data_IF_357615086486
#
_entry.id   IF_357615086486
#
_cell.length_a   1.000
_cell.length_b   1.000
_cell.length_c   1.000
_cell.angle_alpha   90.00
_cell.angle_beta   90.00
_cell.angle_gamma   90.00
#
_symmetry.space_group_name_H-M   'P 1'
#
loop_
_entity.id
_entity.type
_entity.pdbx_description
1 polymer ?
#
# COMPACT_ATOMS: atom_id res chain seq x y z
N UNK A 1 -28.08 -13.59 -49.13
CA UNK A 1 -28.33 -12.63 -48.28
C UNK A 1 -27.16 -12.80 -46.87
N UNK A 2 -26.41 -11.96 -46.97
CA UNK A 2 -25.71 -12.41 -45.30
C UNK A 2 -26.28 -11.10 -44.24
N UNK A 3 -26.67 -12.14 -43.35
CA UNK A 3 -27.74 -10.75 -42.27
C UNK A 3 -26.53 -11.66 -40.84
N UNK A 4 -25.47 -11.81 -40.99
CA UNK A 4 -24.84 -12.69 -39.95
C UNK A 4 -23.75 -11.64 -39.32
N UNK A 5 -23.21 -10.41 -39.92
CA UNK A 5 -22.59 -9.29 -39.69
C UNK A 5 -23.16 -8.30 -39.00
N UNK A 6 -24.52 -8.37 -38.94
CA UNK A 6 -24.65 -7.22 -37.71
C UNK A 6 -24.85 -7.48 -36.74
N UNK A 7 -24.61 -8.79 -35.95
CA UNK A 7 -24.95 -9.23 -34.40
C UNK A 7 -23.71 -8.59 -33.82
N UNK A 8 -22.46 -8.96 -34.79
CA UNK A 8 -21.21 -9.04 -33.77
C UNK A 8 -20.43 -7.92 -33.91
N UNK A 9 -20.93 -6.65 -34.23
CA UNK A 9 -20.43 -5.31 -34.39
C UNK A 9 -21.54 -4.40 -32.90
N UNK A 10 -22.38 -5.11 -32.53
CA UNK A 10 -23.07 -4.69 -31.54
C UNK A 10 -22.77 -4.90 -29.79
N UNK A 11 -22.14 -6.24 -29.89
CA UNK A 11 -21.90 -6.69 -28.20
C UNK A 11 -20.87 -6.38 -27.54
N UNK A 12 -19.61 -5.24 -28.55
CA UNK A 12 -18.46 -4.84 -28.31
C UNK A 12 -18.49 -3.61 -27.77
N UNK A 13 -19.14 -2.65 -28.23
CA UNK A 13 -19.21 -1.23 -28.02
C UNK A 13 -20.13 -0.54 -27.31
N UNK A 14 -20.80 -1.05 -27.13
CA UNK A 14 -22.28 -0.56 -26.00
C UNK A 14 -21.89 -0.71 -24.58
N UNK A 15 -20.97 -0.32 -23.88
CA UNK A 15 -21.18 0.29 -22.43
C UNK A 15 -22.50 1.10 -22.22
N UNK A 16 -23.25 0.94 -21.29
CA UNK A 16 -24.61 1.95 -21.40
C UNK A 16 -23.67 2.82 -20.35
N UNK A 17 -24.13 4.53 -20.72
CA UNK A 17 -24.32 5.34 -19.96
C UNK A 17 -23.88 5.30 -18.53
N UNK A 18 -24.28 4.21 -17.80
CA UNK A 18 -24.70 4.29 -16.29
C UNK A 18 -22.93 3.71 -16.13
N UNK A 19 -22.83 2.41 -16.75
CA UNK A 19 -21.07 1.97 -17.09
C UNK A 19 -20.28 2.57 -17.25
N UNK A 20 -20.20 3.67 -18.28
CA UNK A 20 -18.85 4.65 -18.24
C UNK A 20 -19.06 5.72 -16.95
N UNK A 21 -20.19 5.80 -16.19
CA UNK A 21 -20.31 7.20 -15.43
C UNK A 21 -19.30 6.23 -14.18
N UNK A 22 -19.58 4.79 -14.11
CA UNK A 22 -19.54 4.29 -12.67
C UNK A 22 -17.68 4.06 -13.15
N UNK A 23 -17.15 3.88 -14.73
CA UNK A 23 -16.01 3.98 -14.29
C UNK A 23 -15.34 5.10 -14.16
N UNK A 24 -15.63 6.00 -14.92
CA UNK A 24 -15.01 7.63 -14.58
C UNK A 24 -15.05 7.61 -13.19
N UNK A 25 -16.04 7.36 -12.40
CA UNK A 25 -16.25 7.71 -10.92
C UNK A 25 -15.08 6.66 -10.10
N UNK A 26 -14.55 5.40 -10.80
CA UNK A 26 -13.91 4.73 -10.08
C UNK A 26 -12.67 4.96 -10.36
N UNK A 27 -12.34 5.01 -11.51
CA UNK A 27 -10.85 6.02 -12.12
C UNK A 27 -10.31 6.93 -11.07
N UNK A 28 -11.25 8.16 -10.76
CA UNK A 28 -11.53 9.36 -9.98
C UNK A 28 -10.71 8.98 -8.63
N UNK A 29 -11.72 7.72 -8.06
CA UNK A 29 -11.35 7.34 -6.60
C UNK A 29 -9.97 6.77 -6.44
N UNK A 30 -9.42 5.87 -7.73
CA UNK A 30 -8.24 5.36 -7.76
C UNK A 30 -6.86 6.86 -7.80
N UNK A 31 -7.23 7.83 -8.24
CA UNK A 31 -6.32 8.94 -8.49
C UNK A 31 -6.30 9.29 -7.85
N UNK A 32 -7.58 9.70 -6.38
CA UNK A 32 -7.70 10.09 -5.09
C UNK A 32 -6.19 9.34 -3.88
N UNK A 33 -6.77 8.23 -3.88
CA UNK A 33 -6.30 7.54 -3.22
C UNK A 33 -4.36 7.64 -3.56
N UNK A 34 -3.91 7.06 -4.74
CA UNK A 34 -2.60 7.22 -4.96
C UNK A 34 -2.22 8.76 -5.05
N UNK A 35 -2.36 9.86 -5.00
CA UNK A 35 -2.24 11.09 -4.51
C UNK A 35 -2.12 11.72 -3.25
N UNK A 36 -2.98 10.94 -2.25
CA UNK A 36 -3.22 10.82 -1.07
C UNK A 36 -2.27 9.96 -0.28
N UNK A 37 -2.06 8.91 -0.70
CA UNK A 37 -0.90 8.02 0.01
C UNK A 37 0.37 8.94 -0.21
N UNK A 38 0.90 9.19 -1.63
CA UNK A 38 1.76 9.70 -1.96
C UNK A 38 2.16 11.18 -1.39
N UNK A 39 1.18 11.64 -1.09
CA UNK A 39 1.57 13.47 0.11
C UNK A 39 1.90 13.10 1.47
N UNK A 40 0.95 11.64 2.10
CA UNK A 40 0.81 11.45 3.44
C UNK A 40 2.61 10.94 4.08
N UNK A 41 3.33 9.86 2.67
CA UNK A 41 4.45 9.12 3.21
C UNK A 41 5.48 10.16 2.50
N UNK A 42 5.25 11.45 2.23
CA UNK A 42 6.11 12.45 1.38
C UNK A 42 7.19 11.56 0.19
N UNK A 43 6.09 10.81 -0.82
CA UNK A 43 7.10 9.91 -1.47
C UNK A 43 8.09 10.22 -2.21
N UNK A 44 8.33 11.73 -2.76
CA UNK A 44 9.33 11.88 -3.59
C UNK A 44 10.38 12.54 -2.79
N UNK A 45 10.28 12.84 -1.37
CA UNK A 45 11.06 12.76 -0.54
C UNK A 45 11.77 11.44 0.07
N UNK A 46 11.32 10.62 0.36
CA UNK A 46 11.58 9.02 0.12
C UNK A 46 12.23 8.64 -1.17
N UNK A 47 11.88 8.66 -2.36
CA UNK A 47 12.53 8.43 -3.57
C UNK A 47 14.16 9.28 -3.99
N UNK A 48 14.41 10.29 -3.06
CA UNK A 48 15.71 11.05 -3.02
C UNK A 48 16.35 10.80 -2.25
N UNK A 49 15.85 10.89 -1.08
CA UNK A 49 16.71 9.54 0.36
C UNK A 49 17.13 8.81 0.65
N UNK A 50 16.14 7.82 -0.14
CA UNK A 50 16.75 6.40 -0.26
C UNK A 50 16.61 5.72 -2.04
N UNK A 51 18.15 6.72 -2.08
CA UNK A 51 18.18 6.72 -4.30
C UNK A 51 18.54 5.32 -4.31
N UNK A 52 19.13 4.36 -2.96
CA UNK A 52 19.45 2.92 -3.43
C UNK A 52 18.86 1.95 -3.25
N UNK A 53 17.12 2.41 -2.55
CA UNK A 53 16.27 1.51 -2.31
C UNK A 53 15.11 2.00 -3.02
N UNK A 54 15.47 2.71 -3.91
CA UNK A 54 13.93 3.20 -4.84
C UNK A 54 13.24 2.06 -5.31
N UNK A 55 13.24 1.13 -5.71
CA UNK A 55 12.64 0.01 -6.00
C UNK A 55 11.93 -0.94 -5.23
N UNK A 56 12.66 -0.67 -3.75
CA UNK A 56 11.75 -0.87 -2.20
C UNK A 56 10.70 0.00 -1.46
N UNK A 57 11.01 1.66 -2.01
CA UNK A 57 9.98 2.52 -2.15
C UNK A 57 8.56 2.70 -2.73
N UNK A 58 9.09 2.19 -4.13
CA UNK A 58 7.83 2.01 -5.14
C UNK A 58 7.47 0.70 -4.81
N UNK A 59 7.84 -0.58 -4.28
CA UNK A 59 6.79 -1.85 -3.45
C UNK A 59 5.88 -1.47 -2.60
N UNK A 60 6.73 -0.77 -1.77
CA UNK A 60 5.63 -0.35 -0.66
C UNK A 60 4.34 0.66 -0.91
N UNK A 61 4.87 1.87 -1.81
CA UNK A 61 3.77 2.67 -2.24
C UNK A 61 2.89 2.00 -2.97
N UNK A 62 3.20 0.77 -4.12
CA UNK A 62 2.35 0.02 -5.18
C UNK A 62 1.45 -0.71 -3.81
N UNK A 63 2.28 -1.23 -3.13
CA UNK A 63 1.44 -2.33 -1.62
C UNK A 63 0.41 -1.67 -0.80
N UNK A 64 1.08 -0.34 -0.78
CA UNK A 64 -0.41 0.40 0.16
C UNK A 64 -1.00 0.77 -0.58
N UNK A 65 -1.32 1.09 -1.97
CA UNK A 65 -2.28 1.35 -2.78
C UNK A 65 -3.26 0.63 -3.31
N UNK A 66 -2.46 -0.95 -3.73
CA UNK A 66 -3.39 -2.13 -3.80
C UNK A 66 -4.32 -2.32 -3.08
N UNK A 67 -3.56 -2.12 -1.77
CA UNK A 67 -4.08 -2.84 -0.39
C UNK A 67 -5.47 -1.49 -0.15
N UNK A 68 -5.30 -0.64 -0.37
CA UNK A 68 -6.48 0.45 -0.17
C UNK A 68 -7.53 0.02 -0.71
N UNK A 69 -7.05 -0.23 -1.83
CA UNK A 69 -7.98 -0.25 -3.78
C UNK A 69 -8.93 -1.63 -3.53
N UNK A 70 -8.77 -2.80 -2.77
CA UNK A 70 -8.95 -3.97 -2.68
C UNK A 70 -10.83 -3.93 -2.53
N UNK A 71 -11.32 -4.58 -2.99
CA UNK A 71 -12.61 -4.75 -2.62
C UNK A 71 -12.97 -5.73 -2.66
N UNK A 72 -12.49 -6.88 -1.67
CA UNK A 72 -12.14 -7.78 -0.95
C UNK A 72 -12.97 -7.16 0.58
N UNK A 73 -13.59 -8.22 1.36
CA UNK A 73 -14.14 -7.93 2.89
C UNK A 73 -13.58 -7.66 3.51
N UNK A 74 -12.31 -8.75 3.53
CA UNK A 74 -11.29 -9.04 4.52
C UNK A 74 -9.91 -9.23 3.78
N UNK A 75 -8.84 -8.91 4.28
CA UNK A 75 -7.83 -8.71 4.47
C UNK A 75 -7.24 -9.60 5.80
N UNK A 76 -6.27 -10.82 4.98
CA UNK A 76 -5.06 -11.32 5.93
C UNK A 76 -3.93 -10.20 5.76
N UNK A 77 -3.08 -10.50 7.50
CA UNK A 77 -2.47 -10.05 7.70
C UNK A 77 -1.60 -10.70 8.48
N UNK A 78 -0.51 -11.30 8.49
CA UNK A 78 0.56 -12.32 9.30
C UNK A 78 -0.86 -13.38 9.80
N UNK A 79 -1.51 -14.32 9.22
CA UNK A 79 -1.69 -15.48 9.33
C UNK A 79 -3.28 -14.96 10.02
N UNK A 80 -3.42 -13.93 10.66
CA UNK A 80 -5.28 -12.88 10.94
C UNK A 80 -6.29 -12.91 10.03
N UNK A 81 -7.10 -12.65 9.79
CA UNK A 81 -8.06 -11.79 8.80
C UNK A 81 -8.27 -10.57 9.66
N UNK A 82 -8.57 -9.40 9.43
CA UNK A 82 -8.86 -8.18 8.97
C UNK A 82 -9.72 -7.69 8.64
N UNK A 83 -11.28 -6.72 8.78
CA UNK A 83 -11.96 -5.87 7.97
C UNK A 83 -10.93 -4.71 6.84
N UNK A 84 -11.55 -5.44 5.55
CA UNK A 84 -10.96 -4.01 4.60
C UNK A 84 -10.96 -2.94 4.95
N UNK A 85 -12.13 -2.34 5.53
CA UNK A 85 -11.83 -0.87 5.55
C UNK A 85 -11.20 -0.66 7.28
N UNK A 86 -10.76 -1.85 8.07
CA UNK A 86 -10.00 -1.45 9.06
C UNK A 86 -8.20 -1.26 8.89
N UNK A 87 -8.28 -2.17 7.69
CA UNK A 87 -6.70 -2.18 7.41
C UNK A 87 -6.95 -0.67 6.47
N UNK A 88 -7.87 -0.70 5.89
CA UNK A 88 -7.50 0.58 4.85
C UNK A 88 -7.23 1.59 5.68
N UNK A 89 -7.76 2.21 6.73
CA UNK A 89 -7.82 2.94 7.53
C UNK A 89 -6.50 3.17 8.14
N UNK A 90 -5.76 2.08 8.80
CA UNK A 90 -4.58 2.46 8.96
C UNK A 90 -3.56 2.60 8.13
N UNK A 91 -3.59 1.70 6.95
CA UNK A 91 -2.57 2.16 5.84
C UNK A 91 -2.94 3.97 5.13
N UNK A 92 -4.04 4.46 5.39
CA UNK A 92 -4.21 5.95 4.86
C UNK A 92 -3.52 6.96 6.22
N UNK A 93 -2.94 6.23 7.02
CA UNK A 93 -2.65 7.19 8.45
C UNK A 93 -1.24 7.10 8.18
N UNK A 94 -0.76 6.11 7.39
CA UNK A 94 0.87 5.98 7.09
C UNK A 94 1.78 7.81 6.79
N UNK A 95 2.75 7.34 7.59
CA UNK A 95 3.55 8.48 7.16
C UNK A 95 5.24 8.45 6.56
N UNK A 96 6.02 9.17 6.63
CA UNK A 96 7.14 9.36 6.63
C UNK A 96 8.02 8.28 7.58
N UNK A 97 7.89 8.97 8.61
CA UNK A 97 8.74 8.00 9.74
C UNK A 97 8.56 6.93 9.61
N UNK A 98 7.36 6.18 9.56
CA UNK A 98 6.03 4.88 9.15
C UNK A 98 7.00 3.84 8.23
N UNK A 99 7.74 4.60 7.06
CA UNK A 99 7.89 3.97 5.87
C UNK A 99 9.44 4.04 6.17
N UNK A 100 9.96 4.78 6.77
CA UNK A 100 11.72 4.76 6.86
C UNK A 100 11.81 3.56 8.00
N UNK A 101 11.26 3.60 9.25
CA UNK A 101 10.87 2.54 10.22
C UNK A 101 10.99 1.23 9.30
N UNK A 102 9.69 1.09 8.18
CA UNK A 102 9.52 -0.23 7.57
C UNK A 102 10.94 -0.59 6.45
N UNK A 103 11.36 0.57 6.09
CA UNK A 103 12.47 0.31 5.30
C UNK A 103 14.04 -0.28 5.78
N UNK A 104 14.10 -0.14 7.30
CA UNK A 104 14.89 -0.51 8.03
C UNK A 104 14.93 -1.69 8.74
N UNK A 105 13.78 -1.91 8.87
CA UNK A 105 13.02 -3.78 9.17
C UNK A 105 13.58 -4.54 7.81
N UNK A 106 13.22 -3.92 6.74
CA UNK A 106 13.38 -4.98 5.83
C UNK A 106 14.96 -4.86 4.68
N UNK A 107 15.45 -3.88 5.62
CA UNK A 107 17.19 -4.24 5.30
C UNK A 107 18.01 -4.93 5.76
N UNK A 108 17.32 -5.53 7.31
CA UNK A 108 17.45 -7.08 8.21
C UNK A 108 16.90 -8.18 7.55
N UNK A 109 16.06 -7.62 6.41
CA UNK A 109 15.38 -9.37 6.92
C UNK A 109 15.68 -9.37 4.83
N UNK A 110 16.13 -10.82 4.51
CA UNK A 110 16.39 -11.46 3.31
C UNK A 110 15.14 -12.33 2.94
N UNK A 111 14.74 -11.73 2.04
CA UNK A 111 13.33 -13.49 1.37
C UNK A 111 13.74 -13.63 0.05
N UNK A 112 13.30 -14.94 -0.20
CA UNK A 112 13.48 -15.43 -1.31
C UNK A 112 12.61 -15.38 -2.45
N UNK A 113 11.31 -15.44 -1.47
CA UNK A 113 9.99 -15.34 -2.62
C UNK A 113 9.03 -13.62 -2.81
N UNK A 114 9.10 -13.20 -3.50
CA UNK A 114 7.89 -12.15 -3.79
C UNK A 114 7.02 -11.68 -2.90
N UNK A 115 6.06 -13.17 -2.99
CA UNK A 115 4.75 -13.26 -2.07
C UNK A 115 5.39 -13.14 -0.75
N UNK A 116 6.33 -13.43 0.00
CA UNK A 116 6.47 -13.92 0.87
C UNK A 116 7.22 -12.48 1.35
N UNK A 117 7.75 -11.77 0.94
CA UNK A 117 8.51 -10.38 0.71
C UNK A 117 6.80 -9.78 0.91
N UNK A 118 6.23 -9.59 0.27
CA UNK A 118 4.47 -8.57 0.38
C UNK A 118 4.07 -9.12 1.54
N UNK A 119 4.02 -9.82 2.30
CA UNK A 119 3.28 -10.58 3.13
C UNK A 119 4.01 -10.12 5.13
N UNK A 120 5.48 -10.19 4.71
CA UNK A 120 6.00 -9.12 5.36
C UNK A 120 6.05 -7.46 5.55
N UNK A 121 5.96 -7.15 4.27
CA UNK A 121 5.79 -5.85 4.01
C UNK A 121 4.45 -5.21 4.33
N UNK A 122 3.39 -5.94 4.48
CA UNK A 122 2.14 -5.54 4.44
C UNK A 122 2.04 -5.72 6.33
N UNK A 123 2.68 -6.93 6.49
CA UNK A 123 2.28 -7.02 8.18
C UNK A 123 3.76 -5.68 8.72
N UNK A 124 4.37 -5.41 8.82
CA UNK A 124 5.22 -4.26 8.91
C UNK A 124 4.68 -3.08 8.86
N UNK A 125 3.80 -2.40 7.72
CA UNK A 125 3.36 -1.69 7.40
C UNK A 125 2.04 -1.15 8.30
N UNK A 126 0.98 -2.54 8.69
CA UNK A 126 -0.09 -2.61 9.12
C UNK A 126 0.63 -2.28 10.55
N UNK A 127 1.74 -3.12 11.24
CA UNK A 127 1.94 -3.04 12.82
C UNK A 127 2.86 -1.37 12.84
N UNK A 128 3.46 -0.81 11.87
CA UNK A 128 4.32 0.71 11.94
C UNK A 128 3.73 1.52 13.19
N UNK A 129 2.93 1.84 12.69
CA UNK A 129 2.36 2.69 13.79
C UNK A 129 1.80 2.55 15.52
N UNK A 130 2.06 1.20 15.50
CA UNK A 130 1.75 0.49 17.06
C UNK A 130 3.40 0.25 17.25
N UNK A 131 4.12 0.16 16.75
CA UNK A 131 5.64 -0.61 17.23
C UNK A 131 6.91 0.71 16.85
N UNK A 132 6.90 1.75 16.19
CA UNK A 132 7.56 2.70 15.73
C UNK A 132 8.58 3.39 16.88
N UNK A 133 7.13 3.63 18.02
CA UNK A 133 7.44 4.07 19.42
C UNK A 133 8.24 3.25 20.04
N UNK A 134 7.75 2.09 20.54
CA UNK A 134 9.00 0.87 20.81
C UNK A 134 9.71 0.66 20.65
N UNK A 135 10.16 0.86 19.28
CA UNK A 135 11.81 0.51 18.61
C UNK A 135 12.08 1.27 18.89
N UNK A 136 11.69 2.52 18.67
CA UNK A 136 12.61 3.65 18.64
C UNK A 136 13.10 4.23 20.44
N UNK A 137 12.72 4.11 21.37
CA UNK A 137 12.73 3.96 22.74
C UNK A 137 13.91 2.85 22.91
N UNK A 138 13.84 1.27 22.32
CA UNK A 138 14.80 0.75 22.74
C UNK A 138 16.35 1.11 22.19
N UNK A 139 15.95 1.63 20.83
CA UNK A 139 17.40 2.22 20.35
C UNK A 139 18.08 2.82 21.15
N UNK A 140 17.24 4.18 21.67
CA UNK A 140 17.91 5.11 22.47
C UNK A 140 18.23 4.51 24.25
N UNK A 141 17.65 3.48 24.19
CA UNK A 141 17.61 2.76 25.69
C UNK A 141 19.27 2.01 25.77
N UNK A 142 19.40 1.82 24.60
CA UNK A 142 20.33 0.93 23.98
C UNK A 142 21.70 1.78 23.93
N UNK A 143 21.49 2.59 23.27
CA UNK A 143 22.71 4.12 22.59
C UNK A 143 22.98 5.17 23.94
N UNK A 144 21.73 5.34 25.07
CA UNK A 144 22.01 6.29 26.27
C UNK A 144 20.81 5.64 27.61
N UNK A 145 21.76 4.17 27.51
CA UNK A 145 21.48 4.12 29.02
C UNK A 145 21.19 5.05 29.75
N UNK A 146 21.41 5.93 30.33
CA UNK A 146 22.33 7.14 31.25
C UNK A 146 20.47 7.82 31.50
N UNK A 147 19.84 7.91 30.41
CA UNK A 147 18.91 8.85 29.99
C UNK A 147 17.37 7.74 30.08
N UNK A 148 17.75 6.53 29.82
CA UNK A 148 16.46 5.65 30.35
C UNK A 148 15.88 5.12 31.20
N UNK A 149 14.96 6.23 31.57
CA UNK A 149 14.11 5.94 33.09
C UNK A 149 12.96 5.38 32.67
#
# INVERSE_FOLDING_TARGET
MNYNNQSNITSNHIKSDGDRIRCDQKEQTINAYAELVKKNIDFDVLLHTYSREQDLVEEIYQLILETVQTEKDMIRIAGEYYPAGFVKGKLLKLNYSHIEYVLECMDKNTTKSQKHKNNILLAALFNAPSTIGSYYKAAVNHDMPQYAN
#
